data_IF_940718392839
#
_entry.id   IF_940718392839
#
_cell.length_a   1.000
_cell.length_b   1.000
_cell.length_c   1.000
_cell.angle_alpha   90.00
_cell.angle_beta   90.00
_cell.angle_gamma   90.00
#
_symmetry.space_group_name_H-M   'P 1'
#
loop_
_entity.id
_entity.type
_entity.pdbx_description
1 polymer ?
#
# COMPACT_ATOMS: atom_id res chain seq x y z
N UNK A 1 -23.12 -0.86 -0.39
CA UNK A 1 -23.26 -1.14 0.52
C UNK A 1 -23.05 -0.23 1.97
N UNK A 2 -23.53 0.61 2.48
CA UNK A 2 -23.29 1.51 3.09
C UNK A 2 -24.07 1.99 4.21
N UNK A 3 -24.78 1.75 4.43
CA UNK A 3 -26.27 1.89 4.90
C UNK A 3 -26.91 0.07 5.76
N UNK A 4 -26.19 -0.71 5.17
CA UNK A 4 -26.65 -2.08 5.19
C UNK A 4 -25.92 -2.91 6.83
N UNK A 5 -26.38 -3.29 7.35
CA UNK A 5 -26.37 -4.13 8.64
C UNK A 5 -26.08 -5.59 7.79
N UNK A 6 -24.71 -6.09 8.39
CA UNK A 6 -24.58 -7.48 8.00
C UNK A 6 -23.35 -7.76 9.21
N UNK A 7 -23.71 -9.47 8.89
CA UNK A 7 -23.15 -10.26 10.28
C UNK A 7 -21.50 -10.72 9.73
N UNK A 8 -21.26 -11.16 10.20
CA UNK A 8 -19.99 -12.11 10.08
C UNK A 8 -18.76 -10.87 9.84
N UNK A 9 -17.52 -12.19 9.87
CA UNK A 9 -16.14 -11.26 9.85
C UNK A 9 -15.70 -10.92 8.57
N UNK A 10 -16.22 -11.21 7.53
CA UNK A 10 -16.17 -11.13 6.30
C UNK A 10 -16.58 -9.51 6.19
N UNK A 11 -17.69 -9.68 6.03
CA UNK A 11 -18.46 -7.60 6.35
C UNK A 11 -17.83 -6.91 7.10
N UNK A 12 -17.59 -7.30 8.23
CA UNK A 12 -16.73 -6.38 9.41
C UNK A 12 -15.54 -6.27 8.87
N UNK A 13 -14.79 -7.06 8.24
CA UNK A 13 -13.27 -6.67 7.37
C UNK A 13 -13.92 -5.46 6.44
N UNK A 14 -14.41 -5.85 5.54
CA UNK A 14 -14.97 -5.06 4.22
C UNK A 14 -15.08 -3.54 4.99
N UNK A 15 -16.25 -3.84 5.59
CA UNK A 15 -16.71 -2.59 6.73
C UNK A 15 -15.20 -1.29 6.66
N UNK A 16 -14.02 -2.32 7.82
CA UNK A 16 -12.87 -1.60 8.17
C UNK A 16 -11.92 -1.38 7.29
N UNK A 17 -12.07 -1.74 6.10
CA UNK A 17 -11.26 -1.72 5.12
C UNK A 17 -11.70 -0.33 4.17
N UNK A 18 -13.31 -0.40 3.98
CA UNK A 18 -13.69 0.59 3.28
C UNK A 18 -13.27 1.98 4.28
N UNK A 19 -13.73 1.82 5.56
CA UNK A 19 -13.40 3.23 6.60
C UNK A 19 -11.98 3.83 6.38
N UNK A 20 -10.94 2.51 6.22
CA UNK A 20 -9.63 3.23 6.06
C UNK A 20 -9.28 4.03 4.71
N UNK A 21 -9.83 3.35 3.76
CA UNK A 21 -9.64 3.59 2.48
C UNK A 21 -10.60 4.88 2.39
N UNK A 22 -11.62 5.03 2.71
CA UNK A 22 -12.17 6.71 2.81
C UNK A 22 -11.82 8.06 3.86
N UNK A 23 -11.61 7.03 4.65
CA UNK A 23 -10.24 8.38 5.63
C UNK A 23 -9.20 9.00 4.88
N UNK A 24 -8.30 7.76 4.28
CA UNK A 24 -7.22 7.94 3.70
C UNK A 24 -7.44 8.75 2.50
N UNK A 25 -8.80 8.68 1.58
CA UNK A 25 -8.82 9.63 0.45
C UNK A 25 -9.28 11.10 0.88
N UNK A 26 -10.04 11.05 2.07
CA UNK A 26 -10.40 12.41 2.68
C UNK A 26 -8.86 12.80 2.96
N UNK A 27 -8.34 12.47 3.34
CA UNK A 27 -6.64 13.23 3.92
C UNK A 27 -6.15 13.36 2.95
N UNK A 28 -6.49 12.72 1.54
CA UNK A 28 -5.83 12.93 -0.03
C UNK A 28 -5.87 14.08 -0.28
N UNK A 29 -7.45 14.39 -0.51
CA UNK A 29 -8.40 15.68 -0.86
C UNK A 29 -7.57 16.54 -0.39
N UNK A 30 -7.66 16.90 1.33
CA UNK A 30 -7.29 17.70 2.08
C UNK A 30 -5.74 18.39 1.59
N UNK A 31 -4.89 17.19 1.27
CA UNK A 31 -3.69 17.23 1.14
C UNK A 31 -3.14 17.91 -0.48
N UNK A 32 -4.38 17.86 -1.43
CA UNK A 32 -4.04 17.96 -2.43
C UNK A 32 -3.07 16.76 -3.52
N UNK A 33 -3.44 15.42 -2.79
CA UNK A 33 -2.23 13.86 -3.38
C UNK A 33 -3.09 13.38 -4.12
N UNK A 34 -3.00 12.97 -5.55
CA UNK A 34 -3.76 12.30 -6.23
C UNK A 34 -3.14 10.72 -5.84
N UNK A 35 -1.84 10.44 -4.67
CA UNK A 35 -1.33 8.96 -4.50
C UNK A 35 -1.55 9.21 -3.30
N UNK A 36 -1.64 7.99 -2.68
CA UNK A 36 -1.86 7.48 -1.59
C UNK A 36 -1.60 6.28 -0.98
N UNK A 37 -1.00 5.57 0.19
CA UNK A 37 -1.27 4.06 0.35
C UNK A 37 -1.52 3.72 1.91
N UNK A 38 -2.11 2.92 2.07
CA UNK A 38 -1.81 2.38 3.66
C UNK A 38 -1.26 1.02 3.81
N UNK A 39 -0.74 0.89 4.90
CA UNK A 39 0.68 -0.56 4.89
C UNK A 39 -0.13 -1.02 6.49
N UNK A 40 -0.32 -2.01 6.46
CA UNK A 40 -0.60 -3.02 7.61
C UNK A 40 0.94 -3.77 8.02
N UNK A 41 2.29 -3.52 7.13
CA UNK A 41 3.07 -4.76 7.76
C UNK A 41 2.88 -5.64 6.77
N UNK A 42 1.78 -6.69 7.10
CA UNK A 42 1.34 -7.77 5.89
C UNK A 42 0.88 -7.48 4.34
N UNK A 43 0.28 -6.74 4.20
CA UNK A 43 -0.60 -5.95 2.76
C UNK A 43 -0.35 -4.12 2.81
N UNK A 44 -0.10 -4.23 1.30
CA UNK A 44 -0.10 -2.63 0.54
C UNK A 44 -1.30 -2.74 0.28
N UNK A 45 -2.00 -1.50 0.53
CA UNK A 45 -2.92 -1.27 -0.47
C UNK A 45 -2.93 0.44 -0.77
N UNK A 46 -2.53 0.23 -2.29
CA UNK A 46 -2.26 1.44 -3.03
C UNK A 46 -3.26 2.52 -3.38
N UNK A 47 -3.52 3.68 -3.25
CA UNK A 47 -4.56 4.05 -3.38
C UNK A 47 -4.35 5.32 -4.44
N UNK A 48 -5.01 5.52 -6.13
CA UNK A 48 -4.74 6.67 -6.70
C UNK A 48 -6.54 6.87 -7.17
N UNK A 49 -6.78 8.61 -7.06
CA UNK A 49 -7.18 9.57 -7.04
C UNK A 49 -7.26 10.29 -8.79
N UNK A 50 -8.14 9.98 -9.81
CA UNK A 50 -7.74 10.36 -11.12
C UNK A 50 -8.29 11.73 -11.13
N UNK A 51 -8.30 12.38 -12.22
CA UNK A 51 -8.75 13.80 -12.80
C UNK A 51 -10.22 13.66 -12.44
N UNK A 52 -11.14 13.26 -12.28
CA UNK A 52 -12.42 12.77 -11.33
C UNK A 52 -12.06 12.41 -10.08
N UNK A 53 -12.37 13.34 -8.71
CA UNK A 53 -11.84 13.00 -7.76
C UNK A 53 -13.20 11.73 -7.41
N UNK A 54 -14.31 11.97 -7.74
CA UNK A 54 -15.22 10.94 -7.23
C UNK A 54 -15.27 9.63 -7.37
N UNK A 55 -14.15 9.26 -7.96
CA UNK A 55 -13.87 7.57 -7.35
C UNK A 55 -12.56 7.48 -7.15
N UNK A 56 -11.87 6.51 -6.40
CA UNK A 56 -10.72 6.18 -6.10
C UNK A 56 -10.39 4.72 -6.54
N UNK A 57 -9.19 4.38 -7.20
CA UNK A 57 -8.58 3.03 -7.98
C UNK A 57 -7.95 3.06 -6.39
N UNK A 58 -8.43 1.35 -6.27
CA UNK A 58 -7.56 0.65 -4.79
C UNK A 58 -6.43 -0.14 -5.86
N UNK A 59 -5.50 -1.06 -5.60
CA UNK A 59 -4.36 -1.63 -5.45
C UNK A 59 -4.09 -2.66 -4.60
N UNK A 60 -4.19 -3.94 -4.40
CA UNK A 60 -3.46 -4.57 -2.73
C UNK A 60 -2.57 -5.35 -3.55
N UNK A 61 -1.64 -5.37 -2.65
CA UNK A 61 -0.24 -5.87 -3.12
C UNK A 61 -0.14 -6.70 -2.16
N UNK A 62 0.46 -8.25 -1.62
CA UNK A 62 0.44 -9.06 -0.31
C UNK A 62 2.00 -9.64 -0.53
N UNK A 63 3.07 -9.37 -0.48
CA UNK A 63 4.77 -9.26 -0.77
C UNK A 63 4.90 -11.07 -0.14
N UNK A 64 4.13 -11.63 0.61
CA UNK A 64 4.78 -13.37 1.07
C UNK A 64 3.59 -13.85 0.22
N UNK A 65 2.77 -12.96 -0.63
CA UNK A 65 1.82 -14.20 -1.69
C UNK A 65 2.65 -14.02 -2.96
N UNK A 66 2.81 -12.47 -2.94
CA UNK A 66 3.48 -12.07 -4.66
C UNK A 66 4.62 -12.18 -5.18
N UNK A 67 5.50 -12.89 -3.86
CA UNK A 67 7.04 -12.88 -4.18
C UNK A 67 6.61 -14.69 -3.82
N UNK A 68 7.17 -15.24 -5.05
CA UNK A 68 7.80 -16.76 -5.19
C UNK A 68 9.00 -16.66 -4.97
N UNK A 69 9.61 -17.71 -4.54
CA UNK A 69 10.26 -18.16 -4.15
C UNK A 69 11.37 -18.81 -5.34
N UNK A 70 10.78 -19.19 -6.94
CA UNK A 70 12.03 -19.53 -7.43
C UNK A 70 12.60 -18.83 -8.59
N UNK A 71 12.09 -17.82 -8.27
CA UNK A 71 12.70 -16.67 -9.36
C UNK A 71 13.92 -15.52 -9.01
N UNK A 72 15.27 -15.89 -9.02
CA UNK A 72 15.99 -15.01 -8.71
C UNK A 72 15.95 -13.30 -9.25
N UNK A 73 15.44 -13.10 -9.96
CA UNK A 73 15.31 -11.58 -11.02
C UNK A 73 13.93 -10.99 -9.96
N UNK A 74 13.15 -11.48 -9.86
CA UNK A 74 11.40 -11.12 -9.75
C UNK A 74 11.56 -9.95 -8.44
N UNK A 75 12.77 -9.30 -8.35
CA UNK A 75 12.70 -8.08 -7.26
C UNK A 75 11.94 -6.87 -7.23
N UNK A 76 11.23 -6.97 -8.33
CA UNK A 76 10.00 -6.25 -8.48
C UNK A 76 8.35 -6.45 -7.62
N UNK A 77 8.34 -8.06 -7.49
CA UNK A 77 7.24 -7.96 -6.17
C UNK A 77 7.54 -7.98 -5.02
N UNK A 78 9.09 -7.39 -4.81
CA UNK A 78 8.87 -7.41 -3.50
C UNK A 78 8.54 -5.81 -2.56
N UNK A 79 7.60 -6.19 -1.58
CA UNK A 79 7.16 -4.87 -0.75
C UNK A 79 8.15 -3.33 -1.22
N UNK A 80 9.34 -3.73 -1.41
CA UNK A 80 10.28 -2.22 -1.52
C UNK A 80 10.21 -2.01 -2.93
N UNK A 81 9.95 -3.13 -4.21
CA UNK A 81 9.93 -2.89 -5.17
C UNK A 81 8.70 -1.99 -5.57
N UNK A 82 7.59 -2.71 -5.04
CA UNK A 82 6.02 -1.86 -5.43
C UNK A 82 6.25 -1.08 -4.39
N UNK A 83 6.36 -0.22 -3.60
CA UNK A 83 6.14 1.62 -2.77
C UNK A 83 7.11 2.47 -3.87
N UNK A 84 8.70 1.47 -4.17
CA UNK A 84 9.27 2.33 -4.85
C UNK A 84 9.03 2.94 -5.98
N UNK A 85 8.48 1.71 -7.08
CA UNK A 85 7.59 2.05 -8.42
C UNK A 85 6.41 2.91 -7.70
N UNK A 86 5.79 3.10 -6.86
CA UNK A 86 4.57 3.12 -6.38
C UNK A 86 4.84 4.70 -6.28
N UNK A 87 5.81 5.61 -5.51
CA UNK A 87 6.40 6.58 -5.13
C UNK A 87 7.01 7.08 -6.36
N UNK A 88 7.44 6.61 -7.46
CA UNK A 88 7.95 7.18 -8.64
C UNK A 88 6.86 7.66 -9.52
N UNK A 89 6.04 6.40 -9.16
CA UNK A 89 4.85 7.20 -10.53
C UNK A 89 4.25 8.28 -9.47
N UNK A 90 4.10 8.07 -8.50
CA UNK A 90 3.52 10.01 -7.66
C UNK A 90 4.38 10.67 -8.00
N UNK A 91 5.42 11.02 -8.16
CA UNK A 91 6.37 11.82 -8.31
C UNK A 91 6.32 12.53 -9.71
N UNK A 92 6.10 11.67 -10.42
CA UNK A 92 6.23 11.95 -12.14
C UNK A 92 4.81 12.36 -12.41
N UNK A 93 3.97 12.32 -11.84
CA UNK A 93 2.29 13.05 -11.82
C UNK A 93 2.16 14.36 -11.79
N UNK A 94 1.01 14.85 -12.79
CA UNK A 94 0.89 16.11 -12.33
C UNK A 94 0.59 16.77 -11.10
N UNK A 95 0.73 17.50 -10.83
CA UNK A 95 0.21 18.40 -9.64
C UNK A 95 -1.21 18.24 -9.94
N UNK A 96 -2.50 17.74 -9.06
CA UNK A 96 -3.94 18.29 -9.49
C UNK A 96 -3.73 19.99 -9.82
N UNK A 97 -5.01 20.12 -10.30
CA UNK A 97 -5.68 21.47 -10.92
C UNK A 97 -6.32 21.53 -10.01
N UNK A 98 -6.84 23.32 -10.04
CA UNK A 98 -7.19 23.78 -9.39
C UNK A 98 -9.10 23.22 -9.66
N UNK A 99 -9.22 22.86 -10.77
CA UNK A 99 -10.75 22.38 -11.10
C UNK A 99 -10.74 21.26 -10.65
N UNK A 100 -9.92 20.32 -10.09
CA UNK A 100 -9.64 19.20 -9.55
C UNK A 100 -10.05 19.14 -7.82
N UNK A 101 -9.37 20.49 -7.16
CA UNK A 101 -9.67 20.68 -6.20
C UNK A 101 -11.09 20.75 -5.79
N UNK A 102 -11.69 22.12 -6.92
CA UNK A 102 -12.99 22.29 -6.54
C UNK A 102 -14.06 21.34 -7.04
N UNK A 103 -13.82 20.34 -7.86
CA UNK A 103 -14.78 19.00 -7.79
C UNK A 103 -14.27 18.38 -6.94
N UNK A 104 -13.33 17.85 -6.13
CA UNK A 104 -13.36 17.28 -4.88
C UNK A 104 -14.13 18.16 -3.50
N UNK A 105 -14.19 19.20 -3.07
CA UNK A 105 -14.70 19.83 -2.73
C UNK A 105 -16.84 19.67 -2.77
N UNK A 106 -17.11 19.63 -3.68
CA UNK A 106 -17.88 18.83 -4.01
C UNK A 106 -19.14 17.84 -3.73
N UNK A 107 -17.73 16.96 -3.26
CA UNK A 107 -18.22 15.44 -2.63
C UNK A 107 -18.76 15.01 -1.34
N UNK A 108 -19.71 14.39 -1.00
CA UNK A 108 -20.26 13.93 0.23
C UNK A 108 -19.30 13.87 1.27
N UNK A 109 -19.66 14.19 2.19
CA UNK A 109 -18.63 13.47 3.42
C UNK A 109 -19.35 12.32 4.29
N UNK A 110 -18.08 11.47 4.17
CA UNK A 110 -18.57 10.23 4.20
C UNK A 110 -19.51 10.06 6.23
N UNK A 111 -20.34 9.42 6.30
CA UNK A 111 -21.36 9.56 7.47
C UNK A 111 -20.67 9.05 8.68
N UNK A 112 -19.60 7.91 8.23
CA UNK A 112 -18.97 6.89 9.22
C UNK A 112 -17.51 6.88 9.63
N UNK A 113 -17.43 7.87 10.76
CA UNK A 113 -16.03 8.07 11.60
C UNK A 113 -15.27 6.79 11.29
N UNK A 114 -13.91 6.44 11.20
CA UNK A 114 -13.00 5.31 11.16
C UNK A 114 -12.96 4.95 12.63
N UNK A 115 -12.99 5.38 13.78
CA UNK A 115 -13.20 5.70 14.98
C UNK A 115 -14.70 4.73 15.54
N UNK A 116 -15.31 5.06 14.72
CA UNK A 116 -16.68 4.07 15.18
C UNK A 116 -16.62 2.37 14.35
N UNK A 117 -15.98 2.39 13.43
CA UNK A 117 -15.36 1.06 13.21
C UNK A 117 -14.93 -0.02 14.01
N UNK A 118 -13.76 0.25 14.54
CA UNK A 118 -13.10 -0.63 15.05
C UNK A 118 -13.96 -0.76 16.62
N UNK A 119 -14.56 0.46 16.78
CA UNK A 119 -14.97 0.23 18.56
C UNK A 119 -16.31 -0.53 18.10
N UNK A 120 -17.25 -0.90 17.13
CA UNK A 120 -18.22 -1.60 16.89
C UNK A 120 -18.17 -3.52 16.35
N UNK A 121 -16.73 -3.42 16.12
CA UNK A 121 -16.30 -4.66 15.97
C UNK A 121 -16.10 -5.78 17.35
N UNK A 122 -16.73 -6.79 17.53
CA UNK A 122 -16.67 -7.32 18.97
C UNK A 122 -14.94 -7.88 18.66
N UNK A 123 -14.32 -8.10 19.89
CA UNK A 123 -13.09 -8.57 20.30
C UNK A 123 -13.17 -10.06 19.97
N UNK A 124 -13.65 -10.81 19.56
CA UNK A 124 -13.92 -12.11 19.15
C UNK A 124 -13.61 -12.57 17.95
N UNK A 125 -14.04 -11.76 17.06
CA UNK A 125 -14.19 -11.88 15.74
C UNK A 125 -12.77 -11.00 14.91
N UNK A 126 -12.08 -10.16 15.88
CA UNK A 126 -10.96 -9.74 15.76
C UNK A 126 -9.81 -10.69 16.39
N UNK A 127 -9.85 -11.64 16.68
CA UNK A 127 -8.63 -12.92 16.52
C UNK A 127 -9.45 -14.06 16.40
N UNK A 128 -8.84 -14.40 14.67
CA UNK A 128 -8.78 -15.77 14.24
C UNK A 128 -7.51 -15.90 14.76
N UNK A 129 -7.12 -17.67 15.24
CA UNK A 129 -6.08 -17.84 16.08
C UNK A 129 -5.27 -17.93 13.91
N UNK A 130 -4.17 -17.30 13.97
CA UNK A 130 -3.67 -17.23 13.09
C UNK A 130 -2.68 -18.59 12.58
N UNK A 131 -2.69 -19.49 12.33
CA UNK A 131 -1.50 -20.19 11.28
C UNK A 131 -1.21 -19.61 10.83
N UNK A 132 -0.18 -18.45 10.59
CA UNK A 132 0.81 -18.32 9.38
C UNK A 132 1.59 -19.68 8.78
N UNK A 133 1.22 -19.57 7.12
CA UNK A 133 2.30 -20.41 7.21
C UNK A 133 3.81 -19.58 7.10
N UNK A 134 3.81 -18.49 7.56
CA UNK A 134 4.90 -17.46 7.61
C UNK A 134 5.92 -18.09 8.53
N UNK A 135 7.08 -18.78 7.86
CA UNK A 135 8.31 -19.24 9.18
C UNK A 135 9.17 -18.08 8.37
N UNK A 136 9.77 -17.28 9.43
CA UNK A 136 10.84 -16.90 9.20
C UNK A 136 12.13 -16.82 8.72
N UNK A 137 12.06 -16.59 7.84
CA UNK A 137 13.81 -17.04 6.58
C UNK A 137 14.65 -16.52 7.78
N UNK A 138 15.93 -17.14 8.47
CA UNK A 138 16.63 -16.84 8.66
C UNK A 138 17.28 -16.97 7.52
N UNK A 139 17.46 -15.98 6.86
CA UNK A 139 18.49 -15.45 5.81
C UNK A 139 19.98 -15.90 6.09
N UNK A 140 20.14 -17.39 5.19
CA UNK A 140 21.53 -18.12 5.04
C UNK A 140 21.69 -18.28 3.17
N UNK A 141 22.68 -17.86 2.58
CA UNK A 141 22.89 -18.19 1.58
C UNK A 141 22.98 -17.27 0.21
N UNK A 142 22.48 -15.70 1.08
CA UNK A 142 23.01 -14.82 0.12
C UNK A 142 24.40 -14.06 -0.51
N UNK A 143 25.02 -14.15 -0.76
CA UNK A 143 26.35 -13.48 -1.16
C UNK A 143 26.08 -12.39 -1.38
N UNK A 144 25.51 -11.60 -0.73
CA UNK A 144 25.42 -10.15 -1.25
C UNK A 144 24.67 -9.76 -2.16
N UNK A 145 24.29 -8.60 -1.83
CA UNK A 145 22.79 -7.99 -3.26
C UNK A 145 24.25 -7.92 -4.66
N UNK A 146 23.25 -8.29 -6.07
CA UNK A 146 24.40 -8.38 -7.35
C UNK A 146 24.63 -6.99 -7.32
N UNK A 147 24.09 -6.07 -7.10
CA UNK A 147 24.16 -4.53 -7.14
C UNK A 147 25.63 -4.37 -6.16
N UNK A 148 26.75 -3.77 -6.79
CA UNK A 148 28.21 -3.91 -6.25
C UNK A 148 27.91 -2.21 -5.79
N UNK A 149 27.96 -2.09 -4.23
CA UNK A 149 27.82 -0.89 -3.50
C UNK A 149 29.86 -0.13 -4.17
N UNK A 150 29.31 1.14 -3.95
CA UNK A 150 30.67 1.45 -4.28
C UNK A 150 31.92 1.70 -3.29
N UNK A 151 31.49 1.09 -2.51
CA UNK A 151 32.75 0.58 -1.29
C UNK A 151 33.72 -0.59 -2.05
N UNK A 152 33.41 -1.35 -3.07
CA UNK A 152 33.61 -2.23 -3.36
C UNK A 152 34.12 -1.89 -5.26
N UNK A 153 33.51 -0.71 -5.58
CA UNK A 153 34.69 -0.28 -6.93
C UNK A 153 36.15 -0.47 -6.12
N UNK A 154 37.22 -1.18 -6.72
CA UNK A 154 38.91 -1.05 -6.55
C UNK A 154 38.96 -0.32 -7.76
N UNK A 155 40.14 0.76 -7.59
CA UNK A 155 40.43 1.55 -8.19
C UNK A 155 41.24 0.76 -9.73
N UNK A 156 41.05 0.95 -10.69
CA UNK A 156 41.81 0.21 -12.01
C UNK A 156 43.27 0.76 -11.56
N UNK A 157 43.88 -0.13 -11.26
CA UNK A 157 44.78 -0.13 -11.72
C UNK A 157 45.70 -0.02 -12.78
N UNK A 158 46.44 1.43 -13.16
CA UNK A 158 46.93 1.81 -14.01
C UNK A 158 48.46 0.76 -14.09
N UNK A 159 48.22 -0.57 -15.42
CA UNK A 159 49.53 -0.96 -15.80
C UNK A 159 50.69 0.02 -16.37
N UNK A 160 51.55 0.57 -15.58
CA UNK A 160 52.79 1.09 -16.15
C UNK A 160 53.59 0.51 -16.82
N UNK A 161 53.71 0.09 -18.44
CA UNK A 161 54.36 0.20 -19.34
C UNK A 161 55.81 1.42 -19.47
#
# INVERSE_FOLDING_TARGET
MINQEGEGFEFKARRLTTAVVTQLFSYMVGKGTQYGYVCTGETYISLYIPSDPSCVYCSVCIPSLDVEDDDENRLHWTAVAQVYTFVLQAIRSPLPSQAWHNAADQLDTWAVEYDDVPKSIPATLRKVKRTTPYRAQRWKGFTCSPIRTRSQCLPLEDKKV
#
